data_IF_533928113935
#
_entry.id   IF_533928113935
#
_cell.length_a   1.000
_cell.length_b   1.000
_cell.length_c   1.000
_cell.angle_alpha   90.00
_cell.angle_beta   90.00
_cell.angle_gamma   90.00
#
_symmetry.space_group_name_H-M   'P 1'
#
loop_
_entity.id
_entity.type
_entity.pdbx_description
1 polymer ?
#
# COMPACT_ATOMS: atom_id res chain seq x y z
N UNK A 1 -0.43 15.33 6.21
CA UNK A 1 0.00 14.29 5.78
C UNK A 1 -0.18 14.47 4.44
N UNK A 2 0.89 13.85 3.44
CA UNK A 2 0.51 13.59 1.80
C UNK A 2 -0.05 12.97 1.60
N UNK A 3 -1.59 12.39 1.08
CA UNK A 3 -2.04 10.87 1.16
C UNK A 3 -1.79 10.67 -0.22
N UNK A 4 -1.07 8.82 -0.56
CA UNK A 4 -0.79 8.24 -1.35
C UNK A 4 -1.38 7.54 -1.98
N UNK A 5 -2.80 6.96 -0.46
CA UNK A 5 -3.60 5.80 -0.77
C UNK A 5 -4.76 6.09 -0.24
N UNK A 6 -5.87 5.82 -0.20
CA UNK A 6 -7.05 5.93 0.42
C UNK A 6 -8.22 4.83 0.02
N UNK A 7 -8.62 3.84 0.74
CA UNK A 7 -9.68 3.30 0.52
C UNK A 7 -11.04 3.41 1.81
N UNK A 8 -11.86 2.90 1.14
CA UNK A 8 -12.92 3.05 1.98
C UNK A 8 -13.78 1.60 2.13
N UNK A 9 -14.23 0.98 3.11
CA UNK A 9 -14.51 0.10 3.61
C UNK A 9 -15.71 0.26 4.69
N UNK A 10 -16.96 -0.60 4.20
CA UNK A 10 -18.10 -0.01 5.21
C UNK A 10 -18.73 -1.29 5.94
N UNK A 11 -19.33 -0.60 7.13
CA UNK A 11 -19.63 -1.44 8.26
C UNK A 11 -20.80 -2.09 7.99
N UNK A 12 -21.35 -2.90 8.20
CA UNK A 12 -22.67 -3.22 8.29
C UNK A 12 -23.62 -3.14 9.42
N UNK A 13 -23.22 -2.12 10.11
CA UNK A 13 -24.18 -1.12 10.83
C UNK A 13 -25.40 -0.46 10.68
N UNK A 14 -26.24 -0.39 11.78
CA UNK A 14 -27.60 0.62 11.19
C UNK A 14 -27.72 1.77 12.06
N UNK A 15 -27.28 2.76 11.20
CA UNK A 15 -27.20 3.14 9.62
C UNK A 15 -25.88 2.45 9.87
N UNK A 16 -25.41 2.10 8.38
CA UNK A 16 -24.15 1.69 7.53
C UNK A 16 -23.02 3.26 8.20
N UNK A 17 -22.24 2.55 8.28
CA UNK A 17 -20.87 3.83 8.52
C UNK A 17 -19.36 3.42 8.13
N UNK A 18 -18.69 4.26 7.47
CA UNK A 18 -17.75 4.09 6.53
C UNK A 18 -16.66 4.05 7.31
N UNK A 19 -15.42 2.92 7.38
CA UNK A 19 -14.15 2.49 7.53
C UNK A 19 -13.60 3.64 6.61
N UNK A 20 -12.31 4.45 6.80
CA UNK A 20 -11.65 5.25 5.76
C UNK A 20 -10.03 4.57 6.24
N UNK A 21 -8.97 4.27 5.42
CA UNK A 21 -7.83 4.05 5.66
C UNK A 21 -7.16 4.52 5.17
N UNK A 22 -5.92 5.83 5.12
CA UNK A 22 -5.32 6.30 4.32
C UNK A 22 -3.83 6.37 4.76
N UNK A 23 -3.48 5.96 3.47
CA UNK A 23 -1.82 6.23 3.86
C UNK A 23 -1.37 7.72 3.28
N UNK A 24 -0.18 8.04 4.14
CA UNK A 24 1.02 9.22 3.18
C UNK A 24 2.19 8.91 2.78
N UNK A 25 2.52 9.37 2.23
CA UNK A 25 3.73 9.34 1.45
C UNK A 25 4.77 9.55 2.53
N UNK A 26 5.87 7.99 2.62
CA UNK A 26 7.15 7.42 3.66
C UNK A 26 8.04 8.78 3.11
N UNK A 27 8.77 9.76 3.92
CA UNK A 27 9.31 10.78 4.66
C UNK A 27 11.16 10.15 5.04
N UNK A 28 11.75 10.71 4.16
CA UNK A 28 13.11 10.21 5.18
C UNK A 28 13.64 11.42 6.56
N UNK A 29 13.45 10.52 7.66
CA UNK A 29 13.56 11.44 8.79
C UNK A 29 15.24 11.98 8.88
N UNK A 30 15.27 13.00 9.47
CA UNK A 30 16.59 13.57 10.10
C UNK A 30 17.62 12.21 10.62
N UNK A 31 17.01 10.95 11.30
CA UNK A 31 18.03 10.06 11.35
C UNK A 31 18.53 9.03 10.47
N UNK A 32 17.97 9.41 8.79
CA UNK A 32 17.98 8.50 7.67
C UNK A 32 16.58 7.25 8.14
N UNK A 33 16.46 7.34 9.22
CA UNK A 33 15.18 5.93 8.94
C UNK A 33 14.07 6.99 8.20
N UNK A 34 13.06 5.78 7.55
CA UNK A 34 11.49 6.26 6.90
C UNK A 34 10.50 6.48 7.66
N UNK A 35 10.09 6.99 7.45
CA UNK A 35 8.67 7.59 8.34
C UNK A 35 7.29 6.99 7.46
N UNK A 36 6.50 6.27 7.70
CA UNK A 36 5.15 6.37 6.87
C UNK A 36 3.70 6.65 7.87
N UNK A 37 3.55 7.77 7.67
CA UNK A 37 2.27 8.15 7.97
C UNK A 37 0.57 7.49 8.13
N UNK A 38 -0.09 6.99 8.51
CA UNK A 38 -1.26 6.59 8.02
C UNK A 38 -2.46 6.84 8.88
N UNK A 39 -3.77 6.90 8.83
CA UNK A 39 -5.07 7.23 9.26
C UNK A 39 -6.12 6.02 9.52
N UNK A 40 -6.75 5.74 10.08
CA UNK A 40 -7.99 4.73 9.98
C UNK A 40 -9.34 5.00 10.90
N UNK A 41 -10.09 5.85 10.24
CA UNK A 41 -11.17 6.54 10.43
C UNK A 41 -12.42 5.48 10.28
N UNK A 42 -13.51 5.58 12.01
CA UNK A 42 -14.56 5.22 11.93
C UNK A 42 -14.16 3.51 12.77
N UNK A 43 -13.05 2.91 13.13
CA UNK A 43 -12.84 2.17 13.98
C UNK A 43 -13.17 2.42 15.14
N UNK A 44 -13.28 1.75 16.50
CA UNK A 44 -13.42 2.58 17.74
C UNK A 44 -11.65 2.50 17.94
N UNK A 45 -11.70 3.50 18.81
CA UNK A 45 -10.18 3.61 19.16
C UNK A 45 -8.50 3.86 18.48
N UNK A 46 -9.24 3.85 16.95
CA UNK A 46 -7.84 3.65 15.80
C UNK A 46 -7.94 4.99 15.26
N UNK A 47 -8.84 5.89 15.32
CA UNK A 47 -9.25 7.41 14.58
C UNK A 47 -8.02 8.76 15.01
N UNK A 48 -6.89 8.55 14.61
CA UNK A 48 -5.68 9.01 15.02
C UNK A 48 -4.90 8.87 13.94
N UNK A 49 -4.06 9.86 14.03
CA UNK A 49 -2.88 9.62 12.66
C UNK A 49 -2.00 8.73 13.25
N UNK A 50 -1.18 8.02 13.05
CA UNK A 50 -0.10 7.15 13.32
C UNK A 50 1.07 7.38 11.97
N UNK A 51 2.37 6.80 12.84
CA UNK A 51 3.26 6.14 12.15
C UNK A 51 4.11 4.91 12.42
N UNK A 52 4.28 4.74 10.93
CA UNK A 52 5.59 3.40 11.50
C UNK A 52 6.79 4.12 10.72
N UNK A 53 8.21 3.25 11.26
CA UNK A 53 9.23 3.44 10.76
C UNK A 53 9.85 2.59 10.19
N UNK A 54 10.48 2.30 9.32
CA UNK A 54 11.34 1.50 8.52
C UNK A 54 13.02 1.94 8.24
N UNK A 55 13.86 1.13 7.78
CA UNK A 55 15.21 1.05 6.91
C UNK A 55 14.74 2.02 5.59
N UNK A 56 13.75 1.60 5.30
CA UNK A 56 13.74 2.90 3.53
C UNK A 56 12.22 2.79 3.69
N UNK A 57 11.90 3.58 2.30
CA UNK A 57 11.11 4.13 1.74
C UNK A 57 9.91 2.72 1.67
N UNK A 58 10.37 1.90 1.57
CA UNK A 58 9.24 0.43 0.68
C UNK A 58 9.33 -0.28 1.88
N UNK A 59 10.05 -0.80 2.97
CA UNK A 59 9.79 -1.02 4.04
C UNK A 59 9.24 -0.46 4.93
N UNK A 60 8.98 0.95 5.03
CA UNK A 60 8.35 2.39 5.65
C UNK A 60 6.56 1.76 5.58
N UNK A 61 6.58 1.26 3.79
CA UNK A 61 5.57 1.18 3.20
C UNK A 61 4.60 -0.43 3.78
N UNK A 62 5.67 -1.36 3.42
CA UNK A 62 5.70 -2.39 4.09
C UNK A 62 4.92 -2.83 5.54
N UNK A 63 5.58 -2.26 6.08
CA UNK A 63 5.18 -2.14 7.42
C UNK A 63 3.74 -1.60 7.69
N UNK A 64 3.67 -0.01 7.28
CA UNK A 64 2.04 0.68 7.55
C UNK A 64 1.14 -0.56 6.80
N UNK A 65 1.06 -1.31 5.73
CA UNK A 65 0.18 -2.19 5.56
C UNK A 65 -0.03 -3.74 6.04
N UNK A 66 1.16 -3.82 6.99
CA UNK A 66 1.24 -4.62 7.44
C UNK A 66 0.42 -4.63 9.17
N UNK A 67 0.52 -3.38 9.42
CA UNK A 67 -0.08 -2.89 10.50
C UNK A 67 -1.70 -2.45 10.69
N UNK A 68 -2.03 -1.82 8.94
CA UNK A 68 -3.11 -1.65 8.68
C UNK A 68 -3.89 -2.90 8.53
N UNK A 69 -3.77 -3.67 8.26
CA UNK A 69 -3.95 -5.35 7.71
C UNK A 69 -4.68 -6.02 9.21
N UNK A 70 -3.56 -6.06 10.53
CA UNK A 70 -3.83 -5.91 11.81
C UNK A 70 -4.56 -5.55 12.37
N UNK A 71 -4.88 -4.18 12.26
CA UNK A 71 -5.74 -3.23 13.20
C UNK A 71 -7.06 -3.21 12.46
N UNK A 72 -7.08 -3.66 11.18
CA UNK A 72 -8.31 -4.05 10.56
C UNK A 72 -8.73 -5.15 11.05
N UNK A 73 -7.65 -6.17 10.77
CA UNK A 73 -8.58 -7.60 11.26
C UNK A 73 -9.09 -8.18 13.01
N UNK A 74 -7.82 -6.85 13.63
CA UNK A 74 -7.76 -7.01 14.82
C UNK A 74 -9.36 -6.13 15.52
N UNK A 75 -9.67 -5.58 14.64
CA UNK A 75 -11.02 -4.35 15.59
C UNK A 75 -11.82 -5.38 16.16
N UNK A 76 -12.64 -4.61 16.24
CA UNK A 76 -14.36 -4.89 17.68
C UNK A 76 -14.98 -5.43 16.25
N UNK A 77 -15.23 -4.64 15.35
CA UNK A 77 -16.01 -4.81 14.37
C UNK A 77 -15.61 -5.81 13.42
N UNK A 78 -14.40 -6.10 13.33
CA UNK A 78 -14.22 -7.12 12.46
C UNK A 78 -14.63 -8.51 13.16
N UNK A 79 -13.92 -8.82 14.67
CA UNK A 79 -14.77 -9.34 14.88
C UNK A 79 -16.20 -9.92 15.71
N UNK A 80 -17.10 -9.17 15.11
CA UNK A 80 -18.40 -8.95 15.00
C UNK A 80 -19.11 -9.12 13.30
N UNK A 81 -18.41 -9.70 13.30
CA UNK A 81 -18.19 -9.66 11.30
C UNK A 81 -19.13 -8.22 10.59
N UNK A 82 -18.37 -6.90 10.79
CA UNK A 82 -19.66 -6.03 10.80
C UNK A 82 -18.63 -5.73 9.26
N UNK A 83 -17.66 -5.60 9.30
CA UNK A 83 -16.72 -5.22 7.90
C UNK A 83 -17.04 -6.16 6.62
N UNK A 84 -17.51 -4.99 5.84
CA UNK A 84 -18.10 -5.15 4.64
C UNK A 84 -16.71 -4.77 3.85
N UNK A 85 -16.40 -5.45 2.41
CA UNK A 85 -15.13 -5.51 1.81
C UNK A 85 -13.85 -5.60 2.00
N UNK A 86 -13.77 -6.30 3.14
CA UNK A 86 -12.67 -6.32 3.81
C UNK A 86 -11.90 -7.30 3.45
N UNK A 87 -12.62 -7.99 2.19
CA UNK A 87 -12.17 -9.69 1.22
C UNK A 87 -13.15 -9.56 0.05
N UNK A 88 -13.84 -8.91 -0.55
CA UNK A 88 -14.19 -8.82 -1.91
C UNK A 88 -13.24 -9.35 -3.14
N UNK A 89 -12.50 -10.26 -2.49
CA UNK A 89 -11.16 -10.31 -3.43
C UNK A 89 -10.03 -11.17 -2.67
N UNK A 90 -11.23 -12.82 -2.95
CA UNK A 90 -10.20 -14.22 -2.39
C UNK A 90 -9.38 -14.69 -1.38
N UNK A 91 -9.51 -15.96 -1.33
CA UNK A 91 -8.62 -16.69 -0.52
C UNK A 91 -6.98 -15.95 -0.41
N UNK A 92 -6.57 -15.83 0.16
CA UNK A 92 -5.20 -15.59 0.41
C UNK A 92 -4.03 -16.52 -0.01
N UNK A 93 -4.82 -16.87 -1.57
CA UNK A 93 -3.79 -17.42 -2.24
C UNK A 93 -2.63 -16.51 -2.87
N UNK A 94 -1.38 -16.97 -2.68
CA UNK A 94 -0.24 -16.18 -3.21
C UNK A 94 -0.79 -14.95 -4.32
N UNK A 95 -0.65 -13.76 -4.34
CA UNK A 95 -0.76 -12.60 -5.07
C UNK A 95 -0.14 -12.51 -6.49
N UNK A 96 -0.44 -13.09 -7.69
CA UNK A 96 0.61 -13.14 -8.33
C UNK A 96 0.77 -12.09 -8.89
N UNK A 97 2.00 -11.25 -8.72
CA UNK A 97 2.85 -9.81 -9.38
C UNK A 97 3.14 -10.14 -10.44
N UNK A 98 3.82 -9.42 -11.63
CA UNK A 98 4.32 -9.58 -13.23
C UNK A 98 5.29 -8.83 -12.70
N UNK A 99 6.42 -9.54 -13.02
CA UNK A 99 7.71 -8.46 -12.81
C UNK A 99 8.26 -8.27 -14.57
N UNK A 100 8.54 -7.34 -14.70
CA UNK A 100 9.33 -6.79 -16.06
C UNK A 100 10.90 -5.73 -15.66
N UNK A 101 11.77 -6.85 -15.96
CA UNK A 101 13.11 -6.02 -15.41
C UNK A 101 13.83 -5.52 -16.60
N UNK A 102 14.55 -4.41 -17.37
CA UNK A 102 15.41 -4.03 -17.79
C UNK A 102 16.54 -3.76 -17.40
N UNK A 103 17.52 -4.64 -17.46
CA UNK A 103 19.01 -4.93 -17.92
C UNK A 103 19.82 -3.35 -17.74
N UNK A 104 19.32 -3.18 -19.12
CA UNK A 104 20.14 -1.95 -19.85
C UNK A 104 20.09 -0.71 -19.06
N UNK A 105 18.51 -0.59 -18.21
CA UNK A 105 17.89 0.42 -17.59
C UNK A 105 18.20 0.75 -16.51
N UNK A 106 19.02 -0.53 -15.98
CA UNK A 106 18.87 -0.44 -14.27
C UNK A 106 17.77 -0.07 -14.06
N UNK A 107 16.63 -1.29 -14.25
CA UNK A 107 14.97 -0.43 -13.75
C UNK A 107 14.24 -1.69 -13.74
N UNK A 108 13.11 -1.52 -12.95
CA UNK A 108 12.01 -3.10 -12.86
C UNK A 108 10.30 -2.47 -12.64
N UNK A 109 9.91 -2.96 -13.28
CA UNK A 109 8.76 -2.81 -12.52
C UNK A 109 7.78 -3.99 -12.53
N UNK A 110 7.37 -3.51 -11.19
CA UNK A 110 5.72 -4.62 -10.43
C UNK A 110 4.77 -4.62 -10.61
N UNK A 111 3.98 -5.04 -11.60
CA UNK A 111 2.71 -5.16 -11.88
C UNK A 111 1.78 -6.20 -10.83
N UNK A 112 0.45 -5.38 -10.25
CA UNK A 112 -0.66 -6.10 -9.51
C UNK A 112 -0.94 -6.73 -10.22
N UNK A 113 -1.05 -7.02 -11.29
CA UNK A 113 -2.08 -7.27 -12.68
C UNK A 113 -1.33 -7.47 -14.07
N UNK A 114 -1.51 -9.09 -14.32
CA UNK A 114 -0.60 -8.89 -15.89
C UNK A 114 -0.90 -7.71 -17.10
N UNK A 115 -2.05 -7.12 -16.77
CA UNK A 115 -2.31 -6.24 -17.83
C UNK A 115 -2.49 -4.60 -17.17
N UNK A 116 -1.60 -3.51 -17.47
CA UNK A 116 -2.51 -2.48 -17.38
C UNK A 116 -2.26 -1.64 -18.25
N UNK A 117 -3.97 -0.93 -18.28
CA UNK A 117 -4.25 -0.26 -19.61
C UNK A 117 -3.18 0.99 -19.62
N UNK A 118 -2.72 1.40 -21.12
CA UNK A 118 -2.60 3.17 -20.95
C UNK A 118 -4.06 3.62 -20.80
N UNK A 119 -3.66 4.41 -19.56
CA UNK A 119 -4.40 5.56 -18.61
C UNK A 119 -4.96 5.33 -17.05
N UNK A 120 -4.69 4.31 -17.07
CA UNK A 120 -5.41 2.95 -15.86
C UNK A 120 -4.54 3.91 -14.84
N UNK A 121 -3.13 4.05 -14.54
CA UNK A 121 -1.96 4.81 -13.74
C UNK A 121 -2.39 6.28 -13.94
N UNK A 122 -3.37 6.54 -12.87
CA UNK A 122 -4.03 8.33 -13.18
C UNK A 122 -3.01 8.76 -12.42
N UNK A 123 -2.31 8.37 -10.95
CA UNK A 123 -1.51 9.18 -10.17
C UNK A 123 -0.25 8.49 -10.22
N UNK A 124 0.80 8.75 -10.16
CA UNK A 124 2.26 8.51 -10.00
C UNK A 124 2.58 9.36 -8.28
N UNK A 125 3.49 8.96 -7.79
CA UNK A 125 4.14 9.09 -6.73
C UNK A 125 5.58 8.88 -6.71
N UNK A 126 6.17 9.64 -6.55
CA UNK A 126 8.15 9.31 -5.98
C UNK A 126 7.71 8.75 -4.89
N UNK A 127 8.50 8.03 -4.09
CA UNK A 127 8.31 7.40 -2.67
C UNK A 127 9.87 7.08 -2.80
N UNK A 128 10.44 7.80 -2.02
CA UNK A 128 12.04 7.75 -2.42
C UNK A 128 12.68 7.95 -3.75
N UNK A 129 14.59 8.09 -3.64
CA UNK A 129 15.04 8.84 -4.70
C UNK A 129 14.90 7.78 -5.81
N UNK A 130 14.21 6.26 -5.85
CA UNK A 130 14.59 5.20 -6.62
C UNK A 130 12.95 4.74 -7.12
N UNK A 131 12.26 4.79 -6.55
CA UNK A 131 11.17 4.04 -6.88
C UNK A 131 9.82 4.88 -6.84
N UNK A 132 8.88 4.75 -7.94
CA UNK A 132 7.67 5.16 -8.16
C UNK A 132 6.82 4.40 -8.27
N UNK A 133 5.53 4.90 -7.42
CA UNK A 133 4.17 4.12 -7.07
C UNK A 133 3.05 4.74 -8.32
N UNK A 134 2.44 3.40 -8.96
CA UNK A 134 1.37 3.84 -9.56
C UNK A 134 0.14 3.49 -9.17
N UNK A 135 -0.91 4.28 -9.05
CA UNK A 135 -2.30 4.16 -8.56
C UNK A 135 -3.47 4.38 -9.60
N UNK A 136 -4.40 3.17 -9.56
CA UNK A 136 -5.61 3.61 -10.18
C UNK A 136 -6.23 4.89 -9.23
N UNK A 137 -7.42 4.77 -10.34
CA UNK A 137 -8.60 6.00 -9.85
C UNK A 137 -9.45 5.74 -8.32
N UNK A 138 -9.21 4.21 -8.17
CA UNK A 138 -9.70 4.05 -6.81
C UNK A 138 -8.53 4.43 -5.64
N UNK A 139 -7.73 4.69 -6.36
CA UNK A 139 -6.25 4.81 -4.53
C UNK A 139 -5.53 3.08 -4.68
N UNK A 140 -6.17 2.34 -5.66
CA UNK A 140 -5.33 1.20 -5.51
C UNK A 140 -4.12 1.22 -6.11
N UNK A 141 -3.03 0.61 -5.76
CA UNK A 141 -1.70 -0.06 -6.69
C UNK A 141 -2.11 -0.63 -7.25
N UNK A 142 -1.57 -0.16 -8.71
CA UNK A 142 -1.62 -1.03 -9.97
C UNK A 142 0.25 -1.39 -10.16
N UNK A 143 1.19 -0.82 -9.57
CA UNK A 143 2.42 -0.78 -9.97
C UNK A 143 3.54 0.27 -9.21
N UNK A 144 4.75 -0.62 -9.26
CA UNK A 144 5.82 -0.34 -8.48
C UNK A 144 7.01 -0.39 -9.83
N UNK A 145 7.83 1.35 -9.76
CA UNK A 145 8.72 1.20 -10.77
C UNK A 145 9.81 1.18 -9.86
N UNK A 146 10.86 0.80 -9.97
CA UNK A 146 11.98 0.80 -8.96
C UNK A 146 12.90 0.94 -10.16
N UNK A 147 13.96 2.22 -9.74
CA UNK A 147 15.50 2.22 -9.85
C UNK A 147 16.36 1.68 -9.67
N UNK A 148 17.60 1.41 -10.27
CA UNK A 148 18.78 0.68 -9.59
C UNK A 148 18.22 -0.91 -8.67
N UNK A 149 17.25 -1.26 -9.64
CA UNK A 149 16.85 -2.85 -9.78
C UNK A 149 17.74 -3.58 -8.99
N UNK A 150 18.97 -3.58 -9.60
CA UNK A 150 19.90 -4.58 -9.35
C UNK A 150 20.19 -4.29 -7.70
N UNK A 151 19.85 -3.35 -6.99
CA UNK A 151 20.26 -3.36 -5.92
C UNK A 151 19.05 -3.25 -5.07
N UNK A 152 17.73 -3.01 -5.68
CA UNK A 152 16.52 -2.93 -4.77
C UNK A 152 15.43 -3.85 -5.05
N UNK A 153 16.09 -5.12 -5.79
CA UNK A 153 14.73 -6.01 -5.81
C UNK A 153 16.13 -7.45 -5.46
N UNK A 154 14.95 -8.09 -4.73
CA UNK A 154 15.25 -9.57 -4.24
C UNK A 154 16.00 -10.41 -5.31
N UNK A 155 16.86 -11.17 -4.95
CA UNK A 155 17.58 -11.87 -6.21
C UNK A 155 16.60 -13.28 -6.93
N UNK A 156 15.68 -13.89 -5.96
CA UNK A 156 15.00 -14.50 -6.75
C UNK A 156 13.34 -13.91 -7.50
N UNK A 157 13.89 -12.32 -7.58
CA UNK A 157 13.49 -12.10 -8.51
C UNK A 157 13.98 -10.98 -10.02
N UNK A 158 14.97 -11.42 -9.93
CA UNK A 158 15.80 -11.62 -11.45
C UNK A 158 16.17 -11.84 -12.22
N UNK A 159 14.93 -13.15 -12.50
CA UNK A 159 14.88 -13.92 -13.37
C UNK A 159 15.03 -13.93 -15.03
#
# INVERSE_FOLDING_TARGET
MYEIARRTLWLRSSPPREVTVTIGLPVEEPSGEWSCPYRIDGLDGWEHQRRVTGEDAVDALELVLAVVRSALAGSHEAREGLLDGMLDGERAGQRAVFVRWDMEANAAYIAMKREISSGEAVRQVVAGEDTVLDFGQEGELLGVELLDADRQMPSEMRL
#
